data_IF_738849515367
#
_entry.id   IF_738849515367
#
_cell.length_a   1.000
_cell.length_b   1.000
_cell.length_c   1.000
_cell.angle_alpha   90.00
_cell.angle_beta   90.00
_cell.angle_gamma   90.00
#
_symmetry.space_group_name_H-M   'P 1'
#
loop_
_entity.id
_entity.type
_entity.pdbx_description
1 polymer ?
#
# COMPACT_ATOMS: atom_id res chain seq x y z
N UNK A 1 17.33 2.85 -62.39
CA UNK A 1 16.38 2.45 -62.55
C UNK A 1 16.42 1.94 -61.21
N UNK A 2 16.10 2.21 -59.58
CA UNK A 2 15.07 2.87 -59.06
C UNK A 2 13.68 1.11 -59.40
N UNK A 3 13.80 0.59 -58.11
CA UNK A 3 13.92 0.35 -57.00
C UNK A 3 12.52 0.66 -56.33
N UNK A 4 12.54 -0.43 -55.00
CA UNK A 4 11.59 -0.28 -54.30
C UNK A 4 10.75 -1.33 -54.51
N UNK A 5 9.77 -2.28 -53.45
CA UNK A 5 9.85 -1.93 -52.22
C UNK A 5 8.91 -3.53 -51.65
N UNK A 6 9.69 -3.67 -50.86
CA UNK A 6 9.87 -4.87 -49.88
C UNK A 6 10.26 -4.45 -48.78
N UNK A 7 9.82 -2.84 -48.05
CA UNK A 7 10.34 -2.08 -47.18
C UNK A 7 9.31 -2.95 -45.70
N UNK A 8 10.81 -3.66 -45.21
CA UNK A 8 11.53 -2.94 -44.09
C UNK A 8 10.63 -2.11 -42.64
N UNK A 9 10.95 -2.53 -41.42
CA UNK A 9 11.92 -2.74 -40.25
C UNK A 9 11.56 -2.79 -39.10
N UNK A 10 11.84 -3.84 -38.40
CA UNK A 10 13.03 -3.46 -37.42
C UNK A 10 12.83 -2.49 -37.03
N UNK A 11 12.45 -1.00 -36.11
CA UNK A 11 13.00 -0.01 -36.15
C UNK A 11 12.51 -0.56 -34.05
N UNK A 12 13.25 -0.70 -33.52
CA UNK A 12 14.57 0.33 -32.85
C UNK A 12 13.72 1.72 -32.50
N UNK A 13 13.07 1.81 -31.72
CA UNK A 13 13.40 3.35 -30.22
C UNK A 13 14.32 2.49 -29.54
N UNK A 14 15.61 3.51 -29.90
CA UNK A 14 16.63 4.57 -29.35
C UNK A 14 16.01 4.96 -28.17
N UNK A 15 16.35 4.46 -27.48
CA UNK A 15 17.11 4.61 -25.84
C UNK A 15 17.69 6.28 -25.88
N UNK A 16 16.54 7.17 -25.82
CA UNK A 16 17.15 8.55 -25.50
C UNK A 16 18.01 8.91 -24.48
N UNK A 17 19.14 8.50 -23.39
CA UNK A 17 19.95 8.75 -22.27
C UNK A 17 19.78 10.44 -22.73
N UNK A 18 19.54 11.25 -21.38
CA UNK A 18 20.18 12.39 -21.79
C UNK A 18 21.35 12.33 -21.41
N UNK A 19 21.73 13.52 -22.43
CA UNK A 19 22.97 13.88 -21.67
C UNK A 19 23.35 14.70 -20.69
N UNK A 20 24.01 14.88 -19.77
CA UNK A 20 24.06 15.19 -18.47
C UNK A 20 24.50 16.43 -17.96
N UNK A 21 23.97 17.37 -17.80
CA UNK A 21 24.32 18.71 -17.20
C UNK A 21 23.98 18.38 -15.93
N UNK A 22 25.40 18.74 -15.13
CA UNK A 22 25.73 17.95 -13.96
C UNK A 22 25.03 18.84 -12.73
N UNK A 23 24.56 18.02 -11.81
CA UNK A 23 24.92 18.71 -9.85
C UNK A 23 23.92 17.88 -9.44
N UNK A 24 24.63 16.70 -8.72
CA UNK A 24 24.42 15.59 -8.07
C UNK A 24 23.23 15.12 -7.67
N UNK A 25 23.03 14.63 -8.89
CA UNK A 25 21.42 13.57 -9.43
C UNK A 25 21.92 12.65 -8.66
N UNK A 26 21.40 11.84 -7.16
CA UNK A 26 21.30 10.59 -7.07
C UNK A 26 20.43 9.70 -8.51
N UNK A 27 20.63 8.75 -9.12
CA UNK A 27 19.82 8.38 -10.09
C UNK A 27 18.39 7.67 -9.35
N UNK A 28 17.46 8.20 -9.05
CA UNK A 28 16.63 7.16 -8.03
C UNK A 28 16.37 5.94 -8.49
N UNK A 29 16.56 4.93 -8.23
CA UNK A 29 16.51 3.50 -8.73
C UNK A 29 14.60 3.52 -8.90
N UNK A 30 14.38 2.66 -10.49
CA UNK A 30 13.24 2.09 -10.67
C UNK A 30 12.53 1.49 -9.49
N UNK A 31 11.35 1.73 -8.68
CA UNK A 31 10.67 1.33 -7.87
C UNK A 31 10.41 -0.29 -8.01
N UNK A 32 10.44 -1.54 -7.30
CA UNK A 32 10.44 -2.53 -8.04
C UNK A 32 8.45 -3.07 -8.04
N UNK A 33 7.87 -3.37 -8.87
CA UNK A 33 6.83 -3.72 -9.17
C UNK A 33 6.26 -5.40 -8.64
N UNK A 34 5.15 -5.30 -7.72
CA UNK A 34 5.13 -6.63 -7.53
C UNK A 34 3.17 -6.90 -7.51
N UNK A 35 3.07 -8.08 -8.27
CA UNK A 35 1.55 -7.82 -8.62
C UNK A 35 1.20 -9.44 -8.04
N UNK A 36 0.23 -9.13 -6.89
CA UNK A 36 -0.17 -10.38 -6.08
C UNK A 36 -1.70 -10.68 -6.56
N UNK A 37 -1.57 -11.58 -7.34
CA UNK A 37 -3.20 -11.87 -8.17
C UNK A 37 -3.98 -12.97 -6.89
N UNK A 38 -5.02 -12.69 -6.95
CA UNK A 38 -6.10 -13.31 -5.86
C UNK A 38 -7.11 -13.15 -6.52
N UNK A 39 -7.41 -15.00 -6.69
CA UNK A 39 -9.27 -15.42 -7.23
C UNK A 39 -9.49 -15.66 -6.28
N UNK A 40 -11.02 -14.82 -5.89
CA UNK A 40 -12.26 -15.08 -4.35
C UNK A 40 -12.81 -16.13 -4.56
N UNK A 41 -12.69 -17.26 -5.93
CA UNK A 41 -13.10 -18.53 -6.18
C UNK A 41 -12.74 -19.96 -5.57
N UNK A 42 -10.84 -19.58 -5.26
CA UNK A 42 -9.99 -20.18 -5.58
C UNK A 42 -9.21 -20.02 -4.14
N UNK A 43 -8.79 -18.99 -3.99
CA UNK A 43 -7.80 -19.05 -2.76
C UNK A 43 -8.40 -18.45 -1.71
N UNK A 44 -7.77 -18.35 -0.28
CA UNK A 44 -8.29 -18.41 0.62
C UNK A 44 -7.73 -17.10 0.79
N UNK A 45 -8.40 -16.32 1.84
CA UNK A 45 -8.12 -15.08 2.30
C UNK A 45 -6.95 -15.28 3.21
N UNK A 46 -6.52 -16.15 4.05
CA UNK A 46 -5.09 -16.58 4.74
C UNK A 46 -4.52 -16.21 4.18
N UNK A 47 -4.33 -17.16 2.79
CA UNK A 47 -3.16 -17.22 2.32
C UNK A 47 -2.57 -15.91 1.37
N UNK A 48 -3.65 -15.32 0.91
CA UNK A 48 -3.18 -13.66 0.82
C UNK A 48 -2.72 -12.71 2.07
N UNK A 49 -3.13 -12.64 2.93
CA UNK A 49 -2.56 -11.72 3.88
C UNK A 49 -1.73 -12.48 5.28
N UNK A 50 -1.62 -13.69 5.22
CA UNK A 50 -0.38 -14.41 6.68
C UNK A 50 0.18 -14.65 5.56
N UNK A 51 0.30 -15.07 4.12
CA UNK A 51 1.92 -15.62 4.00
C UNK A 51 1.93 -14.39 2.32
N UNK A 52 1.18 -14.40 1.27
CA UNK A 52 2.12 -13.58 0.29
C UNK A 52 2.37 -12.08 0.75
N UNK A 53 1.01 -11.38 0.55
CA UNK A 53 1.13 -9.70 1.18
C UNK A 53 2.29 -9.74 2.00
N UNK A 54 2.21 -10.81 3.43
CA UNK A 54 3.16 -10.50 4.65
C UNK A 54 4.59 -10.39 4.18
N UNK A 55 4.94 -11.41 3.21
CA UNK A 55 6.02 -12.02 2.96
C UNK A 55 6.50 -10.75 2.09
N UNK A 56 5.98 -9.81 1.26
CA UNK A 56 5.99 -8.61 0.24
C UNK A 56 6.61 -7.60 1.19
N UNK A 57 5.25 -7.26 2.43
CA UNK A 57 6.08 -6.36 3.25
C UNK A 57 7.10 -6.85 3.95
N UNK A 58 7.51 -7.73 4.68
CA UNK A 58 8.75 -8.19 4.96
C UNK A 58 9.49 -7.94 4.56
N UNK A 59 9.94 -8.14 2.70
CA UNK A 59 10.93 -8.16 1.91
C UNK A 59 11.25 -6.62 1.77
N UNK A 60 12.18 -6.35 2.38
CA UNK A 60 12.52 -5.05 2.62
C UNK A 60 14.29 -4.53 2.55
N UNK A 61 14.52 -3.73 2.02
CA UNK A 61 16.46 -3.74 2.93
C UNK A 61 16.72 -3.22 3.76
N UNK A 62 15.75 -2.94 4.58
CA UNK A 62 15.82 -2.67 6.20
C UNK A 62 15.26 -3.71 7.00
N UNK A 63 15.52 -4.80 6.29
CA UNK A 63 14.33 -5.91 7.16
C UNK A 63 14.99 -6.04 8.41
N UNK A 64 14.23 -5.71 9.81
CA UNK A 64 14.76 -6.01 11.15
C UNK A 64 13.36 -6.96 11.66
N UNK A 65 14.17 -7.88 12.39
CA UNK A 65 12.89 -8.43 13.35
C UNK A 65 12.87 -7.93 15.26
N UNK A 66 11.62 -8.28 15.55
CA UNK A 66 11.30 -7.92 16.99
C UNK A 66 10.44 -8.71 17.55
N UNK A 67 11.38 -9.75 18.06
CA UNK A 67 10.44 -10.96 19.13
C UNK A 67 9.93 -11.48 17.85
N UNK A 68 10.81 -12.44 16.80
CA UNK A 68 9.93 -13.04 16.03
C UNK A 68 8.89 -12.28 14.78
N UNK A 69 8.95 -11.27 14.78
CA UNK A 69 7.76 -9.79 13.68
C UNK A 69 8.98 -9.39 12.67
N UNK A 70 9.01 -9.88 12.15
CA UNK A 70 9.80 -8.69 10.56
C UNK A 70 8.83 -7.26 10.60
N UNK A 71 9.95 -6.70 10.40
CA UNK A 71 9.35 -4.93 10.49
C UNK A 71 9.03 -5.16 8.65
N UNK A 72 7.71 -3.90 8.91
CA UNK A 72 8.17 -3.02 7.27
C UNK A 72 8.97 -2.41 6.90
N UNK A 73 9.37 -1.74 5.63
CA UNK A 73 9.83 -0.65 5.45
C UNK A 73 9.81 0.11 6.27
N UNK A 74 10.84 1.45 6.42
CA UNK A 74 10.82 2.63 6.80
C UNK A 74 10.00 3.80 6.32
N UNK A 75 9.66 4.16 6.45
CA UNK A 75 8.56 5.17 6.20
C UNK A 75 9.53 5.94 5.39
N UNK A 76 9.07 6.06 4.02
CA UNK A 76 9.49 7.29 3.17
C UNK A 76 9.25 8.66 3.44
N UNK A 77 10.30 9.60 3.00
CA UNK A 77 9.56 11.00 3.08
C UNK A 77 8.92 11.19 2.24
N UNK A 78 7.87 12.38 1.85
CA UNK A 78 7.14 12.64 1.22
C UNK A 78 7.51 12.95 -0.30
N UNK A 79 9.04 13.15 -0.36
CA UNK A 79 9.58 13.19 -1.69
C UNK A 79 10.34 12.06 -2.29
N UNK A 80 10.47 10.96 -1.48
CA UNK A 80 11.10 9.52 -1.97
C UNK A 80 10.37 8.63 -2.45
N UNK A 81 10.59 8.20 -3.62
CA UNK A 81 9.40 7.21 -4.47
C UNK A 81 9.54 5.87 -3.41
N UNK A 82 8.67 5.11 -3.19
CA UNK A 82 8.95 3.95 -2.37
C UNK A 82 9.37 3.11 -3.11
N UNK A 83 10.63 2.20 -2.76
CA UNK A 83 11.12 1.25 -3.37
C UNK A 83 10.78 0.00 -4.14
N UNK A 84 9.18 0.14 -3.36
CA UNK A 84 8.40 -1.04 -4.25
C UNK A 84 6.85 -0.42 -4.04
N UNK A 85 6.49 -1.09 -5.00
CA UNK A 85 4.78 -0.82 -5.42
C UNK A 85 4.46 -2.61 -5.51
N UNK A 86 3.26 -2.55 -3.85
CA UNK A 86 2.87 -3.77 -3.79
C UNK A 86 1.22 -3.58 -4.24
N UNK A 87 1.13 -4.28 -5.72
CA UNK A 87 -0.41 -4.47 -5.99
C UNK A 87 -1.12 -6.18 -5.85
N UNK A 88 -2.28 -5.61 -4.93
CA UNK A 88 -2.94 -6.87 -5.34
C UNK A 88 -4.21 -6.95 -6.02
N UNK A 89 -4.18 -7.62 -7.21
CA UNK A 89 -4.90 -7.91 -8.16
C UNK A 89 -6.57 -9.14 -7.80
N UNK A 90 -7.59 -8.11 -7.28
CA UNK A 90 -8.73 -9.06 -7.00
C UNK A 90 -9.60 -9.22 -8.74
N UNK A 91 -10.32 -11.05 -8.17
CA UNK A 91 -11.00 -10.79 -9.57
C UNK A 91 -11.72 -12.58 -9.10
N UNK A 92 -12.84 -12.71 -9.98
CA UNK A 92 -13.33 -14.19 -9.88
C UNK A 92 -14.67 -13.89 -8.55
N UNK A 93 -15.47 -14.78 -8.42
CA UNK A 93 -16.74 -14.68 -7.51
C UNK A 93 -17.30 -13.42 -7.76
N UNK A 94 -17.24 -12.54 -8.51
CA UNK A 94 -18.53 -11.43 -9.22
C UNK A 94 -19.21 -11.83 -9.90
N UNK A 95 -20.55 -11.30 -10.47
CA UNK A 95 -21.98 -11.38 -11.24
C UNK A 95 -21.21 -11.49 -12.71
N UNK A 96 -19.83 -10.48 -13.05
CA UNK A 96 -19.53 -10.65 -14.18
C UNK A 96 -17.80 -11.67 -14.54
N UNK A 97 -17.52 -12.24 -15.23
CA UNK A 97 -16.66 -12.65 -15.61
C UNK A 97 -15.30 -11.66 -15.71
N UNK A 98 -15.66 -10.38 -16.35
CA UNK A 98 -14.37 -9.09 -16.61
C UNK A 98 -14.29 -8.61 -15.62
N UNK A 99 -15.22 -8.24 -14.02
CA UNK A 99 -15.11 -7.59 -13.07
C UNK A 99 -13.32 -8.50 -12.38
N UNK A 100 -12.59 -7.07 -12.03
CA UNK A 100 -11.38 -7.31 -11.40
C UNK A 100 -10.73 -5.58 -10.70
N UNK A 101 -10.37 -5.36 -9.73
CA UNK A 101 -9.94 -4.68 -9.59
C UNK A 101 -8.43 -4.72 -8.92
N UNK A 102 -7.37 -3.54 -8.74
CA UNK A 102 -5.90 -3.63 -7.95
C UNK A 102 -6.03 -2.69 -7.07
N UNK A 103 -5.76 -3.35 -5.81
CA UNK A 103 -5.70 -2.49 -4.76
C UNK A 103 -4.13 -2.04 -4.74
N UNK A 104 -3.53 -0.83 -4.71
CA UNK A 104 -2.14 -0.39 -4.17
C UNK A 104 -1.95 -0.31 -2.86
N UNK A 105 -1.05 -1.18 -2.55
CA UNK A 105 -1.08 -1.81 -0.76
C UNK A 105 0.68 -1.01 -0.51
N UNK A 106 0.31 0.04 0.26
CA UNK A 106 1.83 0.70 0.79
C UNK A 106 2.67 -0.15 1.34
N UNK A 107 3.86 -0.14 0.90
CA UNK A 107 5.29 -1.46 1.67
C UNK A 107 5.61 -1.08 3.11
N UNK A 108 5.83 0.39 3.58
CA UNK A 108 6.04 0.99 5.23
C UNK A 108 4.85 0.80 6.32
N UNK A 109 3.43 1.03 5.59
CA UNK A 109 2.18 0.81 6.47
C UNK A 109 1.01 -0.16 6.11
N UNK A 110 1.18 -1.16 4.94
CA UNK A 110 0.87 -1.62 4.66
C UNK A 110 -0.94 -1.02 4.00
N UNK A 111 -0.96 0.23 4.08
CA UNK A 111 -1.99 0.89 3.27
C UNK A 111 -2.41 0.89 2.73
N UNK A 112 -3.88 0.33 1.87
CA UNK A 112 -4.80 0.32 0.54
C UNK A 112 -4.54 2.29 0.25
N UNK A 113 -3.62 2.42 -0.79
CA UNK A 113 -3.52 3.63 -0.98
C UNK A 113 -4.17 4.04 -2.31
N UNK A 114 -5.23 3.40 -2.73
CA UNK A 114 -5.90 3.55 -4.15
C UNK A 114 -6.08 2.05 -4.95
N UNK A 115 -7.08 2.15 -5.74
CA UNK A 115 -7.16 1.05 -6.29
C UNK A 115 -7.21 1.31 -8.21
N UNK A 116 -6.87 0.37 -9.01
CA UNK A 116 -7.29 0.67 -10.53
C UNK A 116 -8.96 -0.56 -10.45
N UNK A 117 -9.06 0.38 -11.25
CA UNK A 117 -10.75 -0.56 -12.10
C UNK A 117 -10.16 -1.17 -13.23
N UNK A 118 -11.51 -1.52 -13.93
CA UNK A 118 -11.46 -2.62 -14.86
C UNK A 118 -10.44 -2.14 -15.81
N UNK A 119 -10.68 -1.24 -16.24
CA UNK A 119 -9.96 -0.70 -17.42
C UNK A 119 -8.52 -0.16 -17.13
N UNK A 120 -8.06 -0.44 -16.27
CA UNK A 120 -6.82 -0.19 -15.65
C UNK A 120 -6.32 1.53 -15.55
N UNK A 121 -7.15 2.42 -15.04
CA UNK A 121 -7.28 3.35 -14.60
C UNK A 121 -6.95 3.96 -12.89
N UNK A 122 -6.18 4.36 -12.44
CA UNK A 122 -5.78 4.12 -11.26
C UNK A 122 -6.60 5.52 -10.35
N UNK A 123 -7.17 5.54 -9.30
CA UNK A 123 -7.60 6.02 -8.25
C UNK A 123 -7.03 6.33 -7.32
N UNK A 124 -6.37 7.18 -6.48
CA UNK A 124 -5.50 7.14 -5.30
C UNK A 124 -6.48 8.79 -4.26
N UNK A 125 -6.45 8.43 -3.08
CA UNK A 125 -7.48 9.41 -1.95
C UNK A 125 -6.88 10.30 -2.51
N UNK A 126 -7.68 11.68 -2.22
CA UNK A 126 -7.76 13.35 -2.30
C UNK A 126 -6.16 13.40 -1.58
N UNK A 127 -5.48 14.50 -2.30
CA UNK A 127 -3.99 14.58 -1.92
C UNK A 127 -2.90 13.79 -1.59
N UNK A 128 -3.31 12.42 -2.03
CA UNK A 128 -2.58 11.45 -2.66
C UNK A 128 -1.49 11.53 -3.72
N UNK A 129 -0.78 12.02 -3.99
CA UNK A 129 0.28 11.93 -5.25
C UNK A 129 0.05 10.86 -5.98
N UNK A 130 -0.92 11.08 -7.19
CA UNK A 130 -0.47 9.91 -8.34
C UNK A 130 1.03 9.68 -8.32
N UNK A 131 1.26 8.84 -7.73
CA UNK A 131 2.75 8.98 -7.52
C UNK A 131 3.30 8.52 -9.02
N UNK A 132 3.82 9.00 -9.82
CA UNK A 132 4.67 8.66 -11.20
C UNK A 132 5.42 7.48 -11.00
N UNK A 133 4.89 6.22 -10.56
CA UNK A 133 5.42 5.02 -10.58
C UNK A 133 4.75 4.11 -11.01
N UNK A 134 3.80 4.71 -11.55
CA UNK A 134 3.26 3.77 -12.66
C UNK A 134 3.30 4.29 -13.89
N UNK A 135 4.50 4.31 -14.49
CA UNK A 135 4.79 5.23 -15.81
C UNK A 135 3.60 5.43 -16.87
N UNK A 136 3.28 6.13 -17.27
CA UNK A 136 2.24 6.42 -18.22
C UNK A 136 0.75 5.57 -18.12
N UNK A 137 0.18 5.22 -17.06
CA UNK A 137 -0.71 5.08 -16.34
C UNK A 137 -1.98 6.17 -16.04
N UNK A 138 -2.84 6.64 -16.80
CA UNK A 138 -3.98 7.61 -16.70
C UNK A 138 -4.16 7.35 -14.77
N UNK A 139 -4.15 8.49 -14.05
CA UNK A 139 -4.73 8.40 -12.72
C UNK A 139 -5.34 9.55 -12.53
N UNK A 140 -6.43 9.58 -10.83
CA UNK A 140 -7.17 10.45 -10.43
C UNK A 140 -7.54 10.06 -9.38
N UNK A 141 -7.16 11.66 -8.61
CA UNK A 141 -7.65 11.62 -7.70
C UNK A 141 -8.92 11.47 -6.54
N UNK A 142 -9.59 10.97 -5.98
CA UNK A 142 -10.77 10.76 -5.34
C UNK A 142 -10.97 11.70 -5.10
N UNK A 143 -12.63 12.55 -5.28
CA UNK A 143 -13.00 13.43 -4.20
C UNK A 143 -12.66 13.82 -2.51
N UNK A 144 -12.20 12.29 -2.02
CA UNK A 144 -11.99 11.93 -0.74
C UNK A 144 -10.92 11.51 -0.47
N UNK A 145 -11.08 11.72 1.17
CA UNK A 145 -9.27 11.34 1.52
C UNK A 145 -9.62 9.89 1.86
N UNK A 146 -8.81 9.25 2.22
CA UNK A 146 -8.54 7.70 3.10
C UNK A 146 -8.85 7.36 3.98
N UNK A 147 -8.68 8.38 5.14
CA UNK A 147 -8.77 8.41 6.46
C UNK A 147 -10.42 7.27 6.67
N UNK A 148 -10.32 7.29 8.01
CA UNK A 148 -11.79 6.14 8.17
C UNK A 148 -13.06 7.51 8.43
N UNK A 149 -11.90 8.81 8.58
CA UNK A 149 -12.98 9.88 9.00
C UNK A 149 -14.11 10.04 7.52
N UNK A 150 -12.92 10.49 6.51
CA UNK A 150 -13.33 10.76 5.37
C UNK A 150 -14.43 9.43 4.37
N UNK A 151 -14.03 8.23 4.64
CA UNK A 151 -14.60 7.09 4.21
C UNK A 151 -16.45 6.41 5.15
N UNK A 152 -16.13 6.88 5.96
CA UNK A 152 -17.16 5.80 7.21
C UNK A 152 -17.69 6.86 8.25
N UNK A 153 -16.96 8.21 8.23
CA UNK A 153 -17.39 9.13 9.52
C UNK A 153 -16.41 8.91 11.05
N UNK A 154 -15.38 7.78 10.87
CA UNK A 154 -14.81 7.84 11.91
C UNK A 154 -14.52 6.41 12.30
N UNK A 155 -13.52 6.02 13.41
CA UNK A 155 -13.03 4.58 13.42
C UNK A 155 -13.92 4.38 14.71
N UNK A 156 -14.86 4.88 15.28
CA UNK A 156 -16.15 4.52 16.11
C UNK A 156 -17.43 3.60 15.33
N UNK A 157 -16.81 4.05 13.59
CA UNK A 157 -17.93 3.14 12.56
C UNK A 157 -17.24 1.69 12.10
N UNK A 158 -15.77 1.79 12.74
CA UNK A 158 -15.05 0.79 11.87
C UNK A 158 -16.25 -0.96 12.04
N UNK A 159 -16.96 -1.02 13.39
CA UNK A 159 -18.04 -2.36 13.61
C UNK A 159 -19.18 -2.49 12.46
N UNK A 160 -19.75 -1.00 11.97
CA UNK A 160 -20.22 -1.37 10.75
C UNK A 160 -19.95 -1.66 9.57
N UNK A 161 -18.36 -1.51 9.35
CA UNK A 161 -18.27 -2.44 8.43
C UNK A 161 -17.91 -3.27 8.30
N UNK A 162 -19.27 -4.27 7.18
CA UNK A 162 -19.38 -5.81 6.82
C UNK A 162 -17.80 -6.20 6.33
N UNK A 163 -17.39 -7.00 6.60
CA UNK A 163 -16.19 -8.24 6.33
C UNK A 163 -16.58 -9.29 5.92
N UNK A 164 -15.96 -10.17 5.30
CA UNK A 164 -15.80 -11.06 4.72
C UNK A 164 -15.81 -11.76 3.56
N UNK A 165 -16.26 -12.86 2.88
CA UNK A 165 -15.87 -12.78 1.44
C UNK A 165 -17.12 -12.32 0.38
N UNK A 166 -18.32 -12.61 0.48
CA UNK A 166 -19.45 -11.95 -0.69
C UNK A 166 -19.07 -10.19 -0.46
N UNK A 167 -18.81 -10.24 1.05
CA UNK A 167 -18.79 -8.23 1.26
C UNK A 167 -17.57 -7.88 0.55
N UNK A 168 -16.11 -8.34 0.15
CA UNK A 168 -15.52 -8.57 -0.83
C UNK A 168 -15.28 -8.16 -2.55
N UNK A 169 -16.20 -9.46 -2.55
CA UNK A 169 -16.68 -9.51 -3.64
C UNK A 169 -17.33 -8.23 -4.29
N UNK A 170 -18.13 -8.18 -3.45
CA UNK A 170 -19.19 -6.78 -3.86
C UNK A 170 -18.40 -5.46 -3.94
N UNK A 171 -17.88 -5.64 -3.16
CA UNK A 171 -16.02 -4.28 -3.08
C UNK A 171 -15.29 -3.99 -4.04
N UNK A 172 -15.27 -5.49 -4.62
CA UNK A 172 -14.17 -5.28 -5.98
C UNK A 172 -14.50 -5.20 -6.94
N UNK A 173 -16.40 -5.46 -7.31
CA UNK A 173 -17.28 -5.30 -8.32
C UNK A 173 -17.48 -3.44 -8.12
N UNK A 174 -17.64 -2.98 -7.58
CA UNK A 174 -17.44 -1.46 -7.13
C UNK A 174 -16.54 -0.78 -7.62
N UNK A 175 -15.00 -0.94 -7.34
CA UNK A 175 -14.37 -0.72 -7.75
C UNK A 175 -13.92 -0.75 -9.28
N UNK A 176 -13.66 -1.78 -9.78
CA UNK A 176 -13.88 -2.69 -10.96
C UNK A 176 -14.49 -1.84 -12.22
N UNK A 177 -16.15 -1.27 -11.56
CA UNK A 177 -16.77 -0.37 -12.18
C UNK A 177 -16.90 0.85 -11.78
N UNK A 178 -16.07 1.50 -10.78
CA UNK A 178 -16.27 2.73 -10.37
C UNK A 178 -15.59 3.38 -11.68
N UNK A 179 -16.91 5.02 -12.12
CA UNK A 179 -16.73 6.11 -12.79
C UNK A 179 -16.80 7.03 -12.52
N UNK A 180 -16.00 7.65 -12.22
CA UNK A 180 -16.06 9.00 -11.85
C UNK A 180 -17.31 10.31 -11.97
N UNK A 181 -17.80 9.63 -13.06
CA UNK A 181 -18.95 10.70 -13.63
C UNK A 181 -20.14 10.40 -13.45
N UNK A 182 -20.41 9.13 -12.58
CA UNK A 182 -21.53 8.79 -11.87
C UNK A 182 -21.91 8.97 -10.50
N UNK A 183 -22.83 9.52 -10.43
CA UNK A 183 -22.88 10.76 -9.12
C UNK A 183 -23.41 9.55 -7.95
N UNK A 184 -23.70 8.52 -8.05
CA UNK A 184 -23.64 7.03 -6.43
C UNK A 184 -22.20 6.52 -6.21
N UNK A 185 -20.94 7.10 -7.40
CA UNK A 185 -19.93 6.20 -7.17
C UNK A 185 -19.33 6.85 -6.23
N UNK A 186 -19.18 7.23 -5.18
CA UNK A 186 -18.71 8.43 -4.19
C UNK A 186 -18.55 7.59 -2.88
N UNK A 187 -19.95 7.34 -2.66
CA UNK A 187 -20.51 6.50 -1.14
C UNK A 187 -20.05 5.32 -1.60
N UNK A 188 -20.36 4.56 -2.57
CA UNK A 188 -19.89 3.11 -2.54
C UNK A 188 -18.51 2.91 -2.88
N UNK A 189 -17.88 3.53 -2.74
CA UNK A 189 -16.30 3.43 -3.28
C UNK A 189 -15.68 4.02 -2.12
N UNK A 190 -16.37 4.78 -0.85
CA UNK A 190 -15.87 4.92 0.20
C UNK A 190 -15.76 3.63 0.75
N UNK A 191 -17.31 3.07 0.94
CA UNK A 191 -17.50 1.97 1.64
C UNK A 191 -16.55 1.18 0.96
N UNK A 192 -16.59 0.44 -0.18
CA UNK A 192 -15.68 -0.54 -0.76
C UNK A 192 -14.17 -0.37 -0.06
N UNK A 193 -13.86 0.84 -0.45
CA UNK A 193 -12.20 0.87 0.15
C UNK A 193 -11.69 1.03 1.74
N UNK A 194 -12.93 0.96 2.59
CA UNK A 194 -13.22 0.96 3.84
C UNK A 194 -13.09 -0.45 3.87
N UNK A 195 -13.92 -1.24 3.32
CA UNK A 195 -13.86 -2.60 3.53
C UNK A 195 -12.34 -3.55 3.38
N UNK A 196 -12.07 -2.57 2.11
CA UNK A 196 -10.23 -3.53 2.16
C UNK A 196 -9.35 -3.16 2.65
N UNK A 197 -9.82 -1.51 3.08
CA UNK A 197 -8.57 -1.27 4.49
C UNK A 197 -9.11 -2.60 6.03
N UNK A 198 -9.84 -2.39 5.62
CA UNK A 198 -10.26 -3.50 7.61
C UNK A 198 -9.48 -4.89 6.83
N UNK A 199 -9.94 -5.54 5.85
CA UNK A 199 -9.04 -6.95 5.26
C UNK A 199 -8.11 -6.93 4.91
N UNK A 200 -7.19 -5.56 4.49
CA UNK A 200 -5.81 -5.64 4.32
C UNK A 200 -5.22 -5.30 5.02
N UNK A 201 -5.21 -3.41 4.87
CA UNK A 201 -4.22 -3.12 6.12
C UNK A 201 -4.50 -3.42 7.55
N UNK A 202 -5.67 -3.15 7.99
CA UNK A 202 -5.81 -3.38 9.53
C UNK A 202 -5.62 -5.30 10.09
N UNK A 203 -5.90 -5.95 9.18
CA UNK A 203 -5.31 -7.42 9.31
C UNK A 203 -3.76 -7.80 8.92
N UNK A 204 -3.25 -7.27 7.53
CA UNK A 204 -1.54 -6.91 7.86
C UNK A 204 -1.25 -6.38 9.08
N UNK A 205 -1.53 -5.73 9.63
CA UNK A 205 -1.16 -4.82 11.09
C UNK A 205 -1.10 -5.55 12.10
N UNK A 206 -2.30 -5.93 12.37
CA UNK A 206 -3.20 -6.19 13.65
C UNK A 206 -3.34 -7.91 13.78
N UNK A 207 -2.99 -8.60 14.65
CA UNK A 207 -3.46 -10.09 14.80
C UNK A 207 -5.16 -10.28 15.15
N UNK A 208 -5.34 -9.34 15.71
CA UNK A 208 -6.91 -10.02 16.85
C UNK A 208 -7.90 -9.34 15.19
N UNK A 209 -7.49 -8.23 14.24
CA UNK A 209 -8.48 -8.06 13.11
C UNK A 209 -8.03 -9.64 11.87
N UNK A 210 -6.74 -9.61 11.70
CA UNK A 210 -6.55 -11.05 11.24
C UNK A 210 -7.37 -12.12 11.34
N UNK A 211 -7.33 -12.45 12.52
CA UNK A 211 -7.84 -13.37 12.83
C UNK A 211 -9.90 -13.55 13.11
N UNK A 212 -9.70 -12.36 13.53
CA UNK A 212 -11.82 -12.37 13.03
C UNK A 212 -11.92 -12.29 11.62
N UNK A 213 -11.25 -11.56 10.59
CA UNK A 213 -11.42 -11.32 8.80
C UNK A 213 -11.63 -13.11 8.89
N UNK A 214 -10.17 -13.73 8.90
CA UNK A 214 -9.67 -14.75 8.59
C UNK A 214 -10.74 -16.03 9.13
N UNK A 215 -10.76 -16.07 10.29
CA UNK A 215 -11.93 -16.80 11.28
C UNK A 215 -13.33 -16.83 10.45
N UNK A 216 -13.93 -15.98 10.17
CA UNK A 216 -15.58 -15.66 9.78
C UNK A 216 -15.36 -15.16 8.23
N UNK A 217 -14.14 -15.83 7.68
CA UNK A 217 -14.16 -15.14 5.70
C UNK A 217 -15.22 -15.22 4.89
N UNK A 218 -16.02 -16.65 4.87
CA UNK A 218 -17.01 -17.25 4.49
C UNK A 218 -18.06 -16.60 4.66
N UNK A 219 -18.54 -15.65 5.52
CA UNK A 219 -20.08 -15.35 6.11
C UNK A 219 -19.51 -13.81 6.11
N UNK A 220 -20.74 -13.04 6.00
CA UNK A 220 -20.62 -11.49 6.44
C UNK A 220 -20.80 -11.20 7.67
N UNK A 221 -19.57 -10.81 8.09
CA UNK A 221 -19.67 -10.41 9.51
C UNK A 221 -18.94 -9.07 9.98
N UNK A 222 -18.66 -8.74 11.42
CA UNK A 222 -18.48 -7.54 11.47
C UNK A 222 -17.67 -7.37 12.58
N UNK A 223 -16.24 -6.38 13.07
CA UNK A 223 -15.72 -6.69 14.17
C UNK A 223 -16.14 -6.09 15.73
N UNK A 224 -15.96 -6.87 16.45
CA UNK A 224 -16.02 -6.43 17.82
C UNK A 224 -15.06 -5.32 17.95
N UNK A 225 -15.59 -4.23 19.14
CA UNK A 225 -14.90 -3.24 20.02
C UNK A 225 -13.92 -3.85 19.82
N UNK A 226 -13.46 -4.82 21.12
CA UNK A 226 -12.25 -5.35 21.31
C UNK A 226 -11.15 -5.74 20.07
N UNK A 227 -11.72 -6.14 18.56
CA UNK A 227 -10.96 -6.47 17.57
C UNK A 227 -10.64 -5.31 17.04
N UNK A 228 -11.22 -4.21 17.05
CA UNK A 228 -10.69 -2.55 16.69
C UNK A 228 -9.95 -1.97 17.69
N UNK A 229 -10.20 -2.37 18.96
CA UNK A 229 -9.78 -1.43 20.03
C UNK A 229 -8.65 -0.63 19.62
N UNK A 230 -7.62 -1.28 18.79
CA UNK A 230 -6.18 -1.02 18.73
C UNK A 230 -5.48 -0.38 17.19
N UNK A 231 -7.12 -0.73 16.07
CA UNK A 231 -6.61 0.38 15.11
C UNK A 231 -6.23 1.68 14.84
N UNK A 232 -7.00 2.33 16.16
CA UNK A 232 -6.20 3.68 15.68
C UNK A 232 -4.96 3.94 16.82
N UNK A 233 -4.41 3.00 17.26
CA UNK A 233 -2.82 3.66 17.87
C UNK A 233 -2.01 2.54 17.19
N UNK A 234 -1.76 2.00 15.95
CA UNK A 234 -0.71 0.97 15.29
C UNK A 234 0.00 1.61 15.42
N UNK A 235 0.26 3.03 14.80
CA UNK A 235 1.98 3.43 14.56
C UNK A 235 2.59 4.26 16.25
N UNK A 236 1.14 4.28 16.92
CA UNK A 236 2.42 4.48 18.17
C UNK A 236 2.78 2.91 18.71
N UNK A 237 1.72 2.58 19.26
CA UNK A 237 2.17 0.89 19.02
C UNK A 237 3.50 0.59 19.01
N UNK A 238 3.52 0.39 17.20
CA UNK A 238 5.06 -0.17 16.92
C UNK A 238 6.21 0.89 17.26
N UNK A 239 5.87 2.10 17.23
CA UNK A 239 6.81 2.70 18.24
C UNK A 239 7.47 2.82 19.22
N UNK A 240 6.49 2.22 20.05
CA UNK A 240 6.72 1.83 21.30
C UNK A 240 7.65 0.72 21.57
N UNK A 241 7.40 -0.11 20.68
CA UNK A 241 8.08 -2.03 20.62
C UNK A 241 9.56 -1.28 20.21
N UNK A 242 9.29 -0.48 18.75
CA UNK A 242 10.69 0.30 18.22
C UNK A 242 11.59 0.53 19.32
N UNK A 243 11.19 1.83 19.91
CA UNK A 243 11.84 2.30 21.50
C UNK A 243 12.39 1.11 22.38
N UNK A 244 11.52 0.39 22.84
CA UNK A 244 11.81 -0.84 24.07
C UNK A 244 12.84 -1.65 23.24
N UNK A 245 12.54 -1.88 22.12
CA UNK A 245 13.97 -2.74 21.47
C UNK A 245 15.36 -2.22 21.76
N UNK A 246 15.34 -0.37 21.67
CA UNK A 246 16.29 0.50 21.30
C UNK A 246 17.15 0.51 22.91
N UNK A 247 16.27 0.60 23.81
CA UNK A 247 16.33 1.54 25.37
C UNK A 247 16.56 0.66 26.12
N UNK A 248 15.66 -0.78 26.29
CA UNK A 248 14.81 -1.35 27.06
C UNK A 248 13.32 -0.44 28.08
N UNK A 249 13.26 0.17 27.60
CA UNK A 249 12.72 1.08 28.13
C UNK A 249 11.46 1.36 27.92
N UNK A 250 9.60 1.46 28.50
CA UNK A 250 8.67 2.04 27.47
C UNK A 250 8.99 3.53 27.50
N UNK A 251 8.33 4.44 27.16
CA UNK A 251 7.44 5.58 27.05
C UNK A 251 8.52 6.57 27.33
N UNK A 252 9.80 7.21 27.09
CA UNK A 252 10.56 8.00 27.41
C UNK A 252 10.76 9.02 26.09
N UNK A 253 9.59 8.69 24.71
CA UNK A 253 9.45 9.58 23.71
C UNK A 253 8.18 10.19 24.21
N UNK A 254 7.50 9.97 25.58
CA UNK A 254 6.74 10.25 26.31
C UNK A 254 5.02 10.25 25.76
N UNK A 255 4.21 10.11 26.74
CA UNK A 255 2.93 9.67 26.77
C UNK A 255 1.86 10.92 25.58
N UNK A 256 1.83 10.65 24.16
CA UNK A 256 0.95 11.30 23.10
C UNK A 256 1.80 12.30 22.73
N UNK A 257 3.07 12.66 22.55
CA UNK A 257 3.43 13.71 21.76
C UNK A 257 3.12 13.03 20.11
N UNK A 258 2.88 14.16 19.51
CA UNK A 258 2.31 14.49 17.84
C UNK A 258 3.70 13.65 17.27
N UNK A 259 3.49 12.61 17.45
CA UNK A 259 4.23 11.81 16.15
C UNK A 259 4.14 12.18 14.65
N UNK A 260 4.95 13.32 14.50
CA UNK A 260 4.78 13.65 12.80
C UNK A 260 5.65 12.30 12.56
N UNK A 261 4.67 11.69 11.27
CA UNK A 261 4.95 10.58 10.24
C UNK A 261 6.39 11.15 9.94
N UNK A 262 6.81 11.83 9.40
CA UNK A 262 8.16 11.80 9.00
C UNK A 262 9.31 11.85 9.75
N UNK A 263 8.99 11.43 11.06
CA UNK A 263 10.02 11.51 12.34
C UNK A 263 9.57 10.00 12.78
N UNK A 264 9.38 9.00 12.23
CA UNK A 264 9.36 7.59 12.37
C UNK A 264 11.02 7.27 11.77
N UNK A 265 11.50 6.88 13.16
CA UNK A 265 13.52 7.11 13.44
C UNK A 265 13.84 5.93 12.31
N UNK A 266 14.73 6.15 10.88
CA UNK A 266 14.98 4.73 10.08
C UNK A 266 15.75 3.53 10.72
N UNK A 267 15.71 2.70 10.77
CA UNK A 267 16.42 1.53 11.57
C UNK A 267 17.93 2.02 11.17
N UNK A 268 19.01 1.84 12.11
CA UNK A 268 20.18 1.78 12.21
C UNK A 268 20.69 0.79 11.49
N UNK A 269 21.30 1.36 10.20
CA UNK A 269 22.55 0.49 8.88
C UNK A 269 21.31 0.31 7.68
N UNK A 270 20.44 1.69 7.63
CA UNK A 270 19.21 2.19 6.23
C UNK A 270 20.00 3.27 6.11
N UNK A 271 20.85 4.04 6.74
CA UNK A 271 21.61 5.22 6.30
C UNK A 271 22.13 4.68 4.79
N UNK A 272 21.50 5.52 4.05
CA UNK A 272 22.34 5.80 2.39
C UNK A 272 24.25 5.73 2.82
N UNK A 273 24.69 4.28 1.82
CA UNK A 273 26.26 4.53 2.07
C UNK A 273 27.01 5.82 1.73
N UNK A 274 26.19 6.86 1.44
CA UNK A 274 27.16 8.12 1.32
C UNK A 274 27.60 9.06 2.59
N UNK A 275 28.03 8.51 3.44
CA UNK A 275 28.98 9.51 4.31
C UNK A 275 30.35 8.56 4.87
N UNK A 276 30.67 7.69 3.96
CA UNK A 276 31.98 7.32 3.57
C UNK A 276 32.74 8.70 2.95
N UNK A 277 32.29 10.05 2.97
CA UNK A 277 34.04 10.67 3.39
C UNK A 277 33.92 11.85 3.47
N UNK A 278 34.16 12.25 4.83
CA UNK A 278 35.06 13.52 5.17
C UNK A 278 36.47 13.17 6.35
N UNK A 279 37.78 12.43 5.16
CA UNK A 279 38.66 12.11 6.43
C UNK A 279 39.32 13.04 6.76
N UNK A 280 39.97 12.49 7.73
CA UNK A 280 41.36 12.84 8.64
C UNK A 280 42.20 14.26 7.12
N UNK A 281 41.90 15.29 8.20
CA UNK A 281 43.31 16.73 7.05
C UNK A 281 43.65 17.12 8.70
N UNK A 282 44.87 16.67 9.00
CA UNK A 282 45.56 17.48 9.88
C UNK A 282 45.56 19.17 9.37
N UNK A 283 45.31 20.10 10.79
CA UNK A 283 46.57 20.58 11.38
C UNK A 283 46.34 21.45 12.67
#
# INVERSE_FOLDING_TARGET
MMGHLITKMLLLLVSLAPVAAGEHGVAAAEPRLVEIPFNFSVHSWNELISNRLKAELADNPCRQEIEGIPTMAGLHGDDEPPAKWITVRLFGGGDRDDDQAKLLVAEDDAYVAGFANRTGHWHTFRGGRCYPALPATACTELPFGGSYRDLIGGVANLRAVPVGRSSAVGAMEVLSRYDPAATTAAADAKMALAKFMVMVTEAARLKPVRRAVVERWEQVSYLSSDEVRDVPYYGKMSLMILEWKRTGRWGELGPWANIDRARCPRPTGCEDEDNADAGAGEL
#
